data_IF_093984388222
#
_entry.id   IF_093984388222
#
_cell.length_a   1.000
_cell.length_b   1.000
_cell.length_c   1.000
_cell.angle_alpha   90.00
_cell.angle_beta   90.00
_cell.angle_gamma   90.00
#
_symmetry.space_group_name_H-M   'P 1'
#
loop_
_entity.id
_entity.type
_entity.pdbx_description
1 polymer ?
#
# COMPACT_ATOMS: atom_id res chain seq x y z
N UNK A 1 -20.77 -27.08 57.66
CA UNK A 1 -21.35 -28.32 56.90
C UNK A 1 -20.65 -29.14 57.62
N UNK A 2 -21.61 -30.37 57.66
CA UNK A 2 -21.63 -31.55 58.74
C UNK A 2 -19.95 -32.36 57.96
N UNK A 3 -19.09 -32.49 58.97
CA UNK A 3 -18.11 -33.74 58.33
C UNK A 3 -18.95 -34.78 57.40
N UNK A 4 -19.67 -35.33 57.47
CA UNK A 4 -20.54 -35.99 56.26
C UNK A 4 -21.04 -35.43 55.42
N UNK A 5 -21.21 -34.67 54.99
CA UNK A 5 -21.61 -33.52 54.04
C UNK A 5 -20.20 -33.46 52.97
N UNK A 6 -19.38 -33.08 53.90
CA UNK A 6 -17.42 -32.81 53.09
C UNK A 6 -17.45 -34.19 52.35
N UNK A 7 -17.19 -35.11 53.23
CA UNK A 7 -17.13 -36.51 52.32
C UNK A 7 -18.01 -37.00 51.51
N UNK A 8 -18.99 -36.63 51.46
CA UNK A 8 -19.75 -36.82 50.39
C UNK A 8 -19.33 -35.86 49.20
N UNK A 9 -19.29 -34.05 49.61
CA UNK A 9 -19.06 -33.28 47.92
C UNK A 9 -17.74 -33.71 47.50
N UNK A 10 -16.92 -34.30 48.18
CA UNK A 10 -15.40 -34.34 47.87
C UNK A 10 -15.25 -35.91 46.76
N UNK A 11 -16.13 -36.74 47.47
CA UNK A 11 -16.36 -38.19 46.36
C UNK A 11 -17.21 -37.99 45.69
N UNK A 12 -18.34 -37.25 45.37
CA UNK A 12 -18.66 -36.54 44.38
C UNK A 12 -17.82 -36.07 43.06
N UNK A 13 -17.13 -34.52 43.76
CA UNK A 13 -16.47 -33.88 43.34
C UNK A 13 -15.38 -34.89 42.05
N UNK A 14 -14.41 -35.99 42.95
CA UNK A 14 -13.81 -36.91 42.63
C UNK A 14 -14.21 -37.65 41.49
N UNK A 15 -14.92 -37.99 41.94
CA UNK A 15 -16.04 -38.87 40.53
C UNK A 15 -16.12 -38.18 39.34
N UNK A 16 -16.46 -36.89 39.78
CA UNK A 16 -16.74 -36.07 38.59
C UNK A 16 -15.61 -35.88 37.56
N UNK A 17 -14.49 -35.33 38.33
CA UNK A 17 -13.13 -35.16 37.78
C UNK A 17 -12.65 -36.63 37.00
N UNK A 18 -12.77 -37.79 37.97
CA UNK A 18 -12.31 -39.07 37.02
C UNK A 18 -13.02 -39.46 35.80
N UNK A 19 -13.97 -38.43 35.93
CA UNK A 19 -15.17 -39.66 34.43
C UNK A 19 -14.84 -38.12 33.63
N UNK A 20 -14.44 -36.89 33.86
CA UNK A 20 -14.16 -36.14 32.69
C UNK A 20 -12.60 -36.23 32.11
N UNK A 21 -11.81 -37.03 32.71
CA UNK A 21 -10.24 -37.38 32.29
C UNK A 21 -10.34 -38.96 31.94
N UNK A 22 -11.15 -39.66 32.00
CA UNK A 22 -11.48 -40.98 31.41
C UNK A 22 -12.32 -40.52 30.14
N UNK A 23 -13.22 -39.67 30.04
CA UNK A 23 -13.70 -39.39 28.39
C UNK A 23 -12.75 -38.62 27.13
N UNK A 24 -11.82 -37.56 28.18
CA UNK A 24 -11.09 -36.74 27.29
C UNK A 24 -9.58 -37.97 26.58
N UNK A 25 -9.34 -39.21 27.28
CA UNK A 25 -8.57 -40.34 26.43
C UNK A 25 -8.77 -40.84 25.23
N UNK A 26 -9.54 -40.66 24.98
CA UNK A 26 -10.41 -41.51 23.40
C UNK A 26 -9.80 -40.92 21.89
N UNK A 27 -9.26 -39.68 21.78
CA UNK A 27 -9.00 -39.19 20.15
C UNK A 27 -7.89 -38.15 20.68
N UNK A 28 -6.56 -38.44 20.39
CA UNK A 28 -5.57 -37.33 20.15
C UNK A 28 -4.49 -37.49 19.27
N UNK A 29 -4.36 -36.86 17.94
CA UNK A 29 -3.32 -37.17 16.69
C UNK A 29 -2.35 -37.28 17.93
N UNK A 30 -1.29 -38.39 17.04
CA UNK A 30 -0.09 -37.91 17.16
C UNK A 30 0.49 -37.77 16.09
N UNK A 31 1.17 -36.16 16.19
CA UNK A 31 2.01 -35.34 15.00
C UNK A 31 2.98 -35.38 14.87
N UNK A 32 3.04 -36.75 14.33
CA UNK A 32 4.59 -37.39 14.03
C UNK A 32 5.24 -37.78 14.74
N UNK A 33 5.29 -37.34 15.86
CA UNK A 33 6.26 -37.82 16.98
C UNK A 33 5.54 -39.14 18.02
N UNK A 34 4.70 -40.10 17.27
CA UNK A 34 3.95 -41.06 17.97
C UNK A 34 3.30 -41.20 19.46
N UNK A 35 3.42 -40.10 19.88
CA UNK A 35 2.59 -39.73 21.34
C UNK A 35 1.67 -39.08 21.20
N UNK A 36 0.80 -39.56 22.58
CA UNK A 36 -0.78 -39.17 21.78
C UNK A 36 -0.69 -37.40 22.86
N UNK A 37 -1.35 -36.35 22.67
CA UNK A 37 -1.27 -35.25 23.36
C UNK A 37 -1.10 -35.00 24.86
N UNK A 38 -2.04 -36.24 25.61
CA UNK A 38 -1.80 -35.91 26.98
C UNK A 38 -0.28 -36.64 27.35
N UNK A 39 -0.22 -37.46 27.06
CA UNK A 39 0.53 -38.53 27.01
C UNK A 39 2.01 -37.56 27.13
N UNK A 40 1.92 -36.57 25.94
CA UNK A 40 3.22 -35.78 26.02
C UNK A 40 3.50 -34.41 26.98
N UNK A 41 2.05 -34.15 27.56
CA UNK A 41 1.82 -33.20 28.14
C UNK A 41 2.19 -33.71 29.55
N UNK A 42 1.85 -34.83 30.13
CA UNK A 42 2.65 -35.54 31.34
C UNK A 42 3.69 -35.71 31.34
N UNK A 43 4.08 -36.28 30.40
CA UNK A 43 6.06 -36.47 30.09
C UNK A 43 6.66 -35.00 30.79
N UNK A 44 5.88 -34.09 29.96
CA UNK A 44 6.86 -32.41 29.75
C UNK A 44 6.51 -32.33 31.76
N UNK A 45 5.46 -32.24 31.60
CA UNK A 45 5.41 -31.72 32.99
C UNK A 45 6.06 -32.57 34.34
N UNK A 46 6.16 -33.46 34.21
CA UNK A 46 6.75 -35.01 34.98
C UNK A 46 8.86 -34.35 34.59
N UNK A 47 8.87 -34.09 33.60
CA UNK A 47 10.46 -33.51 33.39
C UNK A 47 10.37 -32.15 33.50
N UNK A 48 9.41 -31.19 33.30
CA UNK A 48 9.74 -29.91 34.08
C UNK A 48 10.09 -30.12 35.85
N UNK A 49 9.73 -30.61 36.61
CA UNK A 49 9.70 -31.18 37.81
C UNK A 49 10.88 -31.89 38.28
N UNK A 50 11.81 -32.52 36.96
CA UNK A 50 12.71 -33.07 37.16
C UNK A 50 14.14 -31.91 36.93
N UNK A 51 15.04 -31.40 38.60
CA UNK A 51 16.19 -30.64 37.86
C UNK A 51 16.73 -31.24 37.16
N UNK A 52 17.29 -32.56 37.39
CA UNK A 52 18.66 -33.24 36.79
C UNK A 52 17.98 -34.17 35.53
N UNK A 53 16.51 -34.23 35.10
CA UNK A 53 16.23 -34.73 33.60
C UNK A 53 16.31 -36.69 33.54
N UNK A 54 16.04 -37.29 32.81
CA UNK A 54 16.78 -38.31 32.46
C UNK A 54 17.68 -38.28 31.39
N UNK A 55 18.82 -38.24 31.77
CA UNK A 55 20.01 -37.75 30.83
C UNK A 55 20.47 -39.30 29.73
N UNK A 56 19.87 -40.80 30.17
CA UNK A 56 19.64 -41.62 28.96
C UNK A 56 19.21 -41.00 27.63
N UNK A 57 18.53 -40.25 27.45
CA UNK A 57 18.32 -39.78 26.34
C UNK A 57 18.70 -38.84 25.73
N UNK A 58 19.83 -37.95 26.04
CA UNK A 58 20.76 -36.85 25.52
C UNK A 58 21.47 -37.61 24.95
N UNK A 59 21.58 -38.76 24.63
CA UNK A 59 22.67 -39.69 23.50
C UNK A 59 21.39 -40.36 22.31
N UNK A 60 20.85 -38.93 21.85
CA UNK A 60 20.19 -39.44 20.82
C UNK A 60 20.89 -39.78 19.67
N UNK A 61 21.10 -41.20 19.30
CA UNK A 61 21.63 -41.62 17.92
C UNK A 61 21.08 -41.49 16.72
N UNK A 62 21.28 -40.22 16.18
CA UNK A 62 21.00 -39.37 14.65
C UNK A 62 21.52 -40.56 13.92
N UNK A 63 20.95 -40.95 13.10
CA UNK A 63 20.92 -41.35 11.98
C UNK A 63 21.00 -40.49 10.77
N UNK A 64 22.34 -40.59 10.47
CA UNK A 64 22.97 -39.48 9.68
C UNK A 64 21.17 -39.65 8.64
N UNK A 65 20.97 -38.15 8.31
CA UNK A 65 20.34 -37.72 7.18
C UNK A 65 20.45 -38.18 5.78
N UNK A 66 19.59 -38.94 5.47
CA UNK A 66 20.58 -39.78 3.80
C UNK A 66 20.67 -38.34 3.31
N UNK A 67 21.82 -38.46 2.54
CA UNK A 67 22.57 -37.32 1.82
C UNK A 67 21.33 -36.90 0.57
N UNK A 68 21.29 -35.41 0.43
CA UNK A 68 20.85 -35.14 -0.52
C UNK A 68 20.51 -35.95 -1.82
N UNK A 69 19.74 -36.30 -2.42
CA UNK A 69 19.68 -37.38 -3.59
C UNK A 69 19.48 -36.08 -4.65
N UNK A 70 20.78 -36.02 -5.44
CA UNK A 70 21.43 -35.19 -5.88
C UNK A 70 21.12 -36.12 -7.56
N UNK A 71 20.75 -35.41 -8.46
CA UNK A 71 20.31 -36.58 -9.64
C UNK A 71 21.90 -36.72 -10.18
N UNK A 72 21.96 -37.76 -10.74
CA UNK A 72 22.89 -38.04 -11.31
C UNK A 72 24.00 -36.86 -12.50
N UNK A 73 24.91 -36.73 -12.25
CA UNK A 73 25.80 -35.32 -13.41
C UNK A 73 25.02 -35.68 -14.46
N UNK A 74 24.81 -36.28 -15.52
CA UNK A 74 24.10 -36.50 -16.76
C UNK A 74 22.67 -35.85 -16.53
N UNK A 75 22.29 -35.60 -15.68
CA UNK A 75 20.51 -35.25 -15.53
C UNK A 75 20.98 -33.64 -15.26
N UNK A 76 22.83 -32.82 -15.28
CA UNK A 76 22.23 -31.34 -14.92
C UNK A 76 22.42 -30.70 -16.45
N UNK A 77 22.77 -31.77 -17.48
CA UNK A 77 22.88 -31.06 -19.08
C UNK A 77 21.81 -30.83 -19.07
N UNK A 78 20.55 -31.54 -18.52
CA UNK A 78 18.88 -31.80 -19.22
C UNK A 78 18.36 -30.64 -18.22
N UNK A 79 19.03 -29.64 -17.39
CA UNK A 79 18.28 -28.64 -17.00
C UNK A 79 18.25 -27.73 -18.05
N UNK A 80 16.60 -26.93 -18.22
CA UNK A 80 16.18 -25.61 -18.58
C UNK A 80 17.25 -24.75 -18.26
N UNK A 81 17.91 -24.08 -19.48
CA UNK A 81 18.68 -23.08 -18.62
C UNK A 81 18.10 -21.88 -18.09
N UNK A 82 18.80 -21.18 -17.34
CA UNK A 82 18.99 -20.30 -16.26
C UNK A 82 18.31 -19.17 -16.82
N UNK A 83 17.28 -18.87 -16.30
CA UNK A 83 16.51 -17.58 -16.94
C UNK A 83 16.57 -16.73 -17.15
N UNK A 84 17.47 -15.54 -18.28
CA UNK A 84 18.39 -14.70 -18.26
C UNK A 84 17.36 -13.46 -18.19
N UNK A 85 18.19 -12.79 -17.06
CA UNK A 85 17.95 -11.68 -16.39
C UNK A 85 17.33 -10.51 -17.60
N UNK A 86 15.69 -9.95 -17.02
CA UNK A 86 15.40 -9.47 -18.22
C UNK A 86 15.55 -7.66 -17.77
N UNK A 87 16.80 -7.86 -16.59
CA UNK A 87 16.89 -6.36 -16.84
C UNK A 87 18.38 -5.92 -16.87
N UNK A 88 18.21 -5.96 -18.39
CA UNK A 88 19.24 -5.91 -19.12
C UNK A 88 18.53 -5.18 -20.16
N UNK A 89 19.14 -4.02 -21.09
CA UNK A 89 19.09 -3.46 -22.08
C UNK A 89 19.27 -4.64 -23.41
N UNK A 90 20.28 -5.36 -22.85
CA UNK A 90 20.88 -6.06 -23.82
C UNK A 90 19.71 -7.52 -24.78
N UNK A 91 19.03 -7.60 -23.50
CA UNK A 91 17.83 -8.80 -23.34
C UNK A 91 16.66 -7.90 -23.45
N UNK A 92 16.00 -6.71 -22.99
CA UNK A 92 15.16 -6.44 -23.28
C UNK A 92 15.04 -5.17 -23.26
N UNK A 93 14.87 -4.68 -24.83
CA UNK A 93 14.80 -3.48 -25.50
C UNK A 93 13.76 -2.27 -24.22
N UNK A 94 13.14 -2.65 -24.12
CA UNK A 94 11.93 -1.93 -23.00
C UNK A 94 12.91 -1.69 -21.63
N UNK A 95 13.54 -2.26 -21.03
CA UNK A 95 14.15 -1.83 -19.95
C UNK A 95 14.73 -0.66 -20.09
N UNK A 96 14.51 0.28 -18.82
CA UNK A 96 14.82 1.80 -18.54
C UNK A 96 16.50 1.51 -18.06
N UNK A 97 16.79 2.75 -19.32
CA UNK A 97 18.48 3.29 -19.01
C UNK A 97 18.62 3.95 -17.65
N UNK A 98 19.83 3.03 -17.49
CA UNK A 98 20.63 3.95 -16.11
C UNK A 98 20.48 5.48 -16.30
N UNK A 99 20.66 6.48 -14.99
CA UNK A 99 20.99 7.66 -15.30
C UNK A 99 22.50 8.08 -15.69
N UNK A 100 23.50 6.88 -15.64
CA UNK A 100 24.73 7.13 -16.02
C UNK A 100 24.98 6.78 -17.72
N UNK A 101 24.17 5.75 -17.94
CA UNK A 101 24.10 5.00 -19.28
C UNK A 101 23.25 5.95 -20.05
N UNK A 102 22.29 6.88 -20.20
CA UNK A 102 21.42 7.65 -20.54
C UNK A 102 22.34 9.39 -20.67
N UNK A 103 23.15 9.56 -20.25
CA UNK A 103 24.39 10.69 -20.28
C UNK A 103 25.53 9.83 -21.38
N UNK A 104 25.91 9.07 -20.94
CA UNK A 104 27.29 8.18 -22.22
C UNK A 104 26.28 8.26 -23.53
N UNK A 105 24.98 8.21 -23.67
CA UNK A 105 24.34 7.87 -25.08
C UNK A 105 24.21 9.29 -25.62
N UNK A 106 23.70 10.12 -24.69
CA UNK A 106 23.28 11.11 -24.84
C UNK A 106 25.02 12.77 -25.17
N UNK A 107 25.85 12.30 -24.57
CA UNK A 107 27.12 12.33 -25.35
C UNK A 107 27.86 12.08 -26.63
N UNK A 108 27.84 10.80 -26.65
CA UNK A 108 27.93 10.07 -28.11
C UNK A 108 26.99 11.00 -29.39
N UNK A 109 25.67 10.81 -29.00
CA UNK A 109 24.68 11.44 -29.54
C UNK A 109 25.14 13.17 -30.07
N UNK A 110 25.50 13.82 -28.96
CA UNK A 110 25.84 14.88 -29.86
C UNK A 110 27.36 14.77 -30.31
N UNK A 111 28.47 14.09 -29.91
CA UNK A 111 29.90 13.93 -30.42
C UNK A 111 29.16 13.79 -32.18
N UNK A 112 28.56 12.56 -32.37
CA UNK A 112 27.93 12.37 -33.57
C UNK A 112 27.40 13.53 -34.76
N UNK A 113 26.57 14.14 -33.84
CA UNK A 113 26.30 15.39 -34.33
C UNK A 113 26.81 16.72 -34.40
N UNK A 114 27.66 16.91 -33.70
CA UNK A 114 28.92 17.78 -33.68
C UNK A 114 28.64 18.84 -35.15
N UNK A 115 28.96 18.14 -36.18
CA UNK A 115 28.93 19.16 -37.21
C UNK A 115 27.71 19.29 -38.13
N UNK A 116 26.41 19.07 -37.36
CA UNK A 116 25.20 18.90 -37.95
C UNK A 116 23.93 20.51 -37.59
N UNK A 117 24.36 21.26 -38.11
CA UNK A 117 23.89 22.88 -37.49
C UNK A 117 21.97 22.68 -37.52
N UNK A 118 21.25 21.64 -37.89
CA UNK A 118 20.42 21.32 -37.61
C UNK A 118 19.92 20.18 -36.80
N UNK A 119 20.74 19.60 -35.88
CA UNK A 119 20.72 18.64 -34.69
C UNK A 119 20.49 19.93 -33.64
N UNK A 120 19.26 18.83 -32.56
CA UNK A 120 18.61 19.42 -31.50
C UNK A 120 18.81 18.37 -30.70
N UNK A 121 19.32 18.87 -29.04
CA UNK A 121 19.41 17.54 -28.64
C UNK A 121 18.11 16.88 -27.92
N UNK A 122 17.97 15.80 -27.68
CA UNK A 122 16.45 16.16 -26.89
C UNK A 122 16.61 16.23 -25.22
N UNK A 123 17.70 16.82 -24.61
CA UNK A 123 17.44 17.14 -23.49
C UNK A 123 16.78 18.47 -23.79
N UNK A 124 16.88 19.24 -24.61
CA UNK A 124 16.28 20.80 -24.94
C UNK A 124 14.74 20.11 -24.99
N UNK A 125 14.06 19.23 -24.73
CA UNK A 125 12.65 18.43 -25.13
C UNK A 125 11.73 19.54 -24.24
N UNK A 126 11.01 20.60 -24.32
CA UNK A 126 10.66 21.35 -23.84
C UNK A 126 9.47 22.08 -24.72
N UNK A 127 8.49 22.19 -25.17
CA UNK A 127 8.05 23.32 -25.54
C UNK A 127 8.58 24.67 -25.69
N UNK A 128 9.22 25.46 -26.75
CA UNK A 128 9.54 27.00 -26.35
C UNK A 128 10.93 26.89 -26.83
N UNK A 129 11.96 28.22 -26.63
CA UNK A 129 13.04 28.34 -26.70
C UNK A 129 14.09 27.78 -25.44
N UNK A 130 14.71 26.85 -25.42
CA UNK A 130 15.39 26.86 -24.27
C UNK A 130 14.94 26.22 -23.14
N UNK A 131 13.48 25.03 -23.49
CA UNK A 131 12.74 24.68 -22.40
C UNK A 131 12.09 25.66 -21.82
N UNK A 132 11.67 27.01 -22.36
CA UNK A 132 10.64 27.62 -22.07
C UNK A 132 9.16 27.35 -22.19
N UNK A 133 8.35 27.41 -22.48
CA UNK A 133 6.83 27.69 -22.73
C UNK A 133 6.99 28.99 -23.39
N UNK A 134 6.36 29.06 -24.77
CA UNK A 134 5.80 30.53 -25.49
C UNK A 134 4.85 31.12 -24.23
N UNK A 135 4.91 32.64 -24.21
CA UNK A 135 3.55 33.21 -23.70
C UNK A 135 2.36 32.34 -23.97
N UNK A 136 1.98 32.41 -25.37
CA UNK A 136 0.92 31.61 -26.28
C UNK A 136 0.87 30.28 -25.35
N UNK A 137 1.81 29.17 -24.96
CA UNK A 137 1.56 28.12 -24.55
C UNK A 137 1.35 27.80 -23.20
N UNK A 138 2.29 29.22 -21.94
CA UNK A 138 1.61 29.24 -20.92
C UNK A 138 0.22 29.98 -20.54
N UNK A 139 0.18 30.66 -21.69
CA UNK A 139 -1.76 31.09 -21.36
C UNK A 139 -2.50 30.08 -21.61
N UNK A 140 -2.33 29.48 -22.71
CA UNK A 140 -3.05 28.08 -23.23
C UNK A 140 -3.39 27.17 -21.69
N UNK A 141 -1.62 26.42 -21.46
CA UNK A 141 -2.04 26.31 -20.24
C UNK A 141 -2.35 26.61 -18.59
N UNK A 142 -2.31 27.77 -18.83
CA UNK A 142 -2.91 28.25 -17.68
C UNK A 142 -4.56 27.97 -17.70
N UNK A 143 -4.99 28.51 -19.05
CA UNK A 143 -6.54 28.30 -19.03
C UNK A 143 -6.97 26.74 -19.19
N UNK A 144 -6.19 25.96 -19.65
CA UNK A 144 -6.48 24.27 -19.19
C UNK A 144 -6.34 23.97 -17.83
N UNK A 145 -5.51 24.06 -17.24
CA UNK A 145 -5.42 24.19 -15.50
C UNK A 145 -6.39 24.64 -14.87
N UNK A 146 -6.77 26.08 -15.01
CA UNK A 146 -8.24 26.91 -14.51
C UNK A 146 -8.62 26.25 -15.49
N UNK A 147 -9.41 25.18 -16.37
CA UNK A 147 -10.48 24.82 -16.85
C UNK A 147 -10.31 23.10 -15.60
N UNK A 148 -9.38 22.62 -15.36
CA UNK A 148 -9.14 21.44 -14.54
C UNK A 148 -9.79 22.06 -13.37
N UNK A 149 -9.19 22.58 -12.78
CA UNK A 149 -9.29 23.22 -11.52
C UNK A 149 -10.67 23.73 -11.27
N UNK A 150 -11.68 24.13 -12.18
CA UNK A 150 -13.17 24.55 -11.92
C UNK A 150 -13.78 23.25 -12.25
N UNK A 151 -13.54 21.99 -11.72
CA UNK A 151 -14.58 20.76 -12.38
C UNK A 151 -14.29 20.21 -13.30
N UNK A 152 -13.34 20.38 -13.93
CA UNK A 152 -12.95 19.77 -15.14
C UNK A 152 -12.46 18.32 -14.71
N UNK A 153 -11.15 17.52 -15.81
CA UNK A 153 -11.35 16.23 -15.94
C UNK A 153 -11.06 15.67 -15.06
N UNK A 154 -10.91 15.97 -13.33
CA UNK A 154 -10.70 15.23 -12.34
C UNK A 154 -12.24 15.04 -11.36
N UNK A 155 -12.94 16.23 -11.81
CA UNK A 155 -14.38 16.27 -10.73
C UNK A 155 -15.18 15.26 -11.84
N UNK A 156 -15.16 15.53 -13.25
CA UNK A 156 -16.00 15.02 -14.20
C UNK A 156 -15.88 14.13 -14.99
N UNK A 157 -14.92 13.50 -14.96
CA UNK A 157 -14.48 12.43 -15.56
C UNK A 157 -14.98 10.83 -15.44
N UNK A 158 -15.67 9.79 -15.64
CA UNK A 158 -15.30 8.47 -15.03
C UNK A 158 -14.69 7.86 -15.10
N UNK A 159 -13.46 8.20 -15.07
CA UNK A 159 -12.45 7.75 -14.58
C UNK A 159 -11.60 8.30 -13.26
N UNK A 160 -10.97 7.05 -12.70
CA UNK A 160 -10.10 7.36 -11.47
C UNK A 160 -8.47 7.30 -11.49
N UNK A 161 -8.31 8.62 -11.33
CA UNK A 161 -6.95 8.79 -11.61
C UNK A 161 -5.92 8.31 -10.56
N UNK A 162 -6.16 8.52 -9.01
CA UNK A 162 -5.91 7.48 -8.45
C UNK A 162 -6.78 6.14 -7.48
N UNK A 163 -5.25 5.50 -7.18
CA UNK A 163 -6.30 3.85 -6.51
C UNK A 163 -7.44 4.07 -5.79
N UNK A 164 -6.82 5.41 -4.95
CA UNK A 164 -7.23 6.29 -3.58
C UNK A 164 -8.55 7.00 -4.21
N UNK A 165 -8.59 7.16 -4.94
CA UNK A 165 -10.10 7.82 -5.21
C UNK A 165 -11.41 7.51 -4.73
N UNK A 166 -12.21 7.82 -4.36
CA UNK A 166 -13.48 7.83 -4.04
C UNK A 166 -14.18 7.19 -5.07
N UNK A 167 -15.23 6.18 -5.63
CA UNK A 167 -16.21 5.75 -6.36
C UNK A 167 -16.78 7.09 -7.52
N UNK A 168 -17.36 7.23 -8.66
CA UNK A 168 -17.45 8.26 -9.64
C UNK A 168 -18.95 8.94 -8.76
N UNK A 169 -19.73 8.10 -8.52
CA UNK A 169 -21.10 8.29 -7.93
C UNK A 169 -20.79 8.92 -6.20
N UNK A 170 -19.88 9.41 -5.44
CA UNK A 170 -19.35 10.56 -5.00
C UNK A 170 -18.83 11.70 -5.09
N UNK A 171 -18.38 11.65 -6.23
CA UNK A 171 -17.31 13.12 -7.17
C UNK A 171 -18.75 13.66 -7.92
N UNK A 172 -19.75 13.21 -8.50
CA UNK A 172 -20.87 13.80 -9.34
C UNK A 172 -21.52 15.02 -8.65
N UNK A 173 -20.44 16.45 -8.71
CA UNK A 173 -21.36 17.25 -8.00
C UNK A 173 -22.04 18.14 -9.71
N UNK A 174 -23.53 18.23 -9.32
CA UNK A 174 -23.71 19.17 -10.60
C UNK A 174 -23.01 20.43 -10.70
N UNK A 175 -23.30 20.62 -12.11
CA UNK A 175 -22.36 21.89 -12.93
C UNK A 175 -22.78 23.20 -12.34
N UNK A 176 -23.80 23.53 -12.36
CA UNK A 176 -24.64 24.67 -12.01
C UNK A 176 -24.28 24.82 -10.76
N UNK A 177 -23.60 24.02 -9.35
CA UNK A 177 -23.55 24.37 -8.46
C UNK A 177 -21.77 24.88 -8.31
N UNK A 178 -21.14 23.95 -9.45
CA UNK A 178 -19.45 24.07 -9.03
C UNK A 178 -19.14 25.88 -9.41
N UNK A 179 -20.12 26.35 -10.60
CA UNK A 179 -20.35 27.65 -10.94
C UNK A 179 -21.00 28.63 -10.17
N UNK A 180 -21.42 28.30 -9.02
CA UNK A 180 -21.76 29.32 -8.27
C UNK A 180 -20.61 30.11 -7.10
N UNK A 181 -19.96 30.45 -8.06
CA UNK A 181 -18.63 31.40 -7.05
C UNK A 181 -19.72 32.32 -5.25
N UNK A 182 -20.94 32.15 -5.62
CA UNK A 182 -21.10 33.57 -4.76
C UNK A 182 -21.22 34.76 -5.56
N UNK A 183 -21.24 36.12 -4.32
CA UNK A 183 -21.31 37.48 -4.66
C UNK A 183 -19.95 37.70 -4.30
N UNK A 184 -19.23 38.21 -5.37
CA UNK A 184 -16.95 38.70 -5.50
C UNK A 184 -17.22 39.31 -4.19
N UNK A 185 -16.48 39.50 -3.59
CA UNK A 185 -15.36 40.17 -2.24
C UNK A 185 -16.03 41.97 -3.01
N UNK A 186 -15.04 42.38 -4.18
CA UNK A 186 -15.54 43.45 -4.51
C UNK A 186 -17.00 44.27 -4.44
N UNK A 187 -18.11 43.15 -4.77
CA UNK A 187 -19.44 43.76 -4.92
C UNK A 187 -19.83 43.91 -3.62
N UNK A 188 -19.65 43.09 -2.52
CA UNK A 188 -19.81 43.40 -1.11
C UNK A 188 -19.19 44.39 -0.83
N UNK A 189 -17.65 44.79 -0.94
CA UNK A 189 -17.50 46.02 -0.36
C UNK A 189 -17.99 46.75 -0.98
N UNK A 190 -18.12 47.01 -2.07
CA UNK A 190 -18.60 48.37 -2.81
C UNK A 190 -20.00 48.71 -2.13
N UNK A 191 -20.96 47.48 -1.59
CA UNK A 191 -22.05 48.02 -1.13
C UNK A 191 -21.62 48.00 0.87
N UNK A 192 -21.14 47.46 0.83
CA UNK A 192 -20.96 48.13 2.44
C UNK A 192 -20.23 49.44 2.40
N UNK A 193 -19.24 49.87 1.57
CA UNK A 193 -19.17 51.67 1.35
C UNK A 193 -20.36 52.23 0.87
N UNK A 194 -21.36 51.67 0.32
CA UNK A 194 -22.58 52.72 0.25
C UNK A 194 -23.09 52.58 1.00
N UNK A 195 -23.57 51.62 2.44
CA UNK A 195 -24.11 51.28 2.96
C UNK A 195 -23.46 52.49 3.84
N UNK A 196 -22.31 52.32 4.32
CA UNK A 196 -21.75 53.62 5.48
C UNK A 196 -21.75 54.50 4.75
N UNK A 197 -21.80 55.18 3.68
CA UNK A 197 -22.21 56.88 2.85
C UNK A 197 -23.57 56.74 3.66
N UNK A 198 -24.77 55.89 3.40
CA UNK A 198 -26.19 55.90 3.43
C UNK A 198 -26.47 56.79 5.00
N UNK A 199 -25.36 55.57 5.43
CA UNK A 199 -25.81 55.59 7.25
C UNK A 199 -25.88 56.90 8.29
N UNK A 200 -24.88 57.77 7.27
CA UNK A 200 -24.50 58.79 8.00
C UNK A 200 -25.30 60.01 7.56
N UNK A 201 -26.15 59.70 6.18
CA UNK A 201 -26.49 61.00 5.68
C UNK A 201 -28.13 61.49 5.63
N UNK A 202 -28.78 61.00 6.43
CA UNK A 202 -29.92 60.75 7.06
C UNK A 202 -31.49 60.79 6.08
N UNK A 203 -30.84 60.33 4.38
CA UNK A 203 -31.50 60.74 3.55
C UNK A 203 -32.32 59.18 2.98
N UNK A 204 -32.80 58.55 2.74
CA UNK A 204 -33.43 57.59 2.69
C UNK A 204 -33.79 57.72 1.31
N UNK A 205 -33.07 56.74 -0.26
CA UNK A 205 -33.49 57.02 -1.44
C UNK A 205 -34.13 56.76 -1.94
N UNK A 206 -35.32 56.12 -1.04
CA UNK A 206 -37.34 55.85 -1.65
C UNK A 206 -37.88 57.08 -1.27
N UNK A 207 -37.67 58.30 -0.94
CA UNK A 207 -38.10 59.08 -0.27
C UNK A 207 -38.24 60.13 -0.90
N UNK A 208 -39.53 60.56 -1.65
CA UNK A 208 -39.44 61.80 -2.73
C UNK A 208 -40.07 63.10 -2.12
N UNK A 209 -40.14 62.82 -0.57
CA UNK A 209 -40.67 63.85 0.23
C UNK A 209 -39.70 64.38 1.34
N UNK A 210 -38.52 64.21 1.48
CA UNK A 210 -37.60 64.71 2.52
C UNK A 210 -36.98 65.91 1.97
#
# INVERSE_FOLDING_TARGET
MSMTQRFRIHGTIFGAVSVCLALSACTSPTYGTGKTSAEQLVDDLGNATSITGDQSKRNLKYNPRPGLVVPAQARADQLAQPQKSLANRETNPQWPETPEEARERLRKEADENRDNPNYRSPLLAGNGTNGQMTETQKWEAFRKAKADAQGGTVVNSNQRKFLTDPPVEYRNVPQDQLADLGEPEAKKEKERKKNAAMAGTGKNWWNPFQ
#
